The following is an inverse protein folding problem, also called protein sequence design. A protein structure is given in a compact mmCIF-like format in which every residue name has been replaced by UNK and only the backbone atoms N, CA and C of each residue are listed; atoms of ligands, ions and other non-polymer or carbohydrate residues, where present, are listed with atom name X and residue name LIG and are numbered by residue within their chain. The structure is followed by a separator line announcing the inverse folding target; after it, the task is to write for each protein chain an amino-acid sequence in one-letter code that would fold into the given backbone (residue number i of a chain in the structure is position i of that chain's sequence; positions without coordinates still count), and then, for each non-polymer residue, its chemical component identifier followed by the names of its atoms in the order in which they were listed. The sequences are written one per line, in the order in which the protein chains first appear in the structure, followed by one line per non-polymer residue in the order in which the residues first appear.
data_IF_750382392442
#
_entry.id   IF_750382392442
#
_cell.length_a   1.000
_cell.length_b   1.000
_cell.length_c   1.000
_cell.angle_alpha   90.00
_cell.angle_beta   90.00
_cell.angle_gamma   90.00
#
_symmetry.space_group_name_H-M   'P 1'
#
loop_
_entity.id
_entity.type
_entity.pdbx_description
1 polymer ?
#
# COMPACT_ATOMS: atom_id res chain seq x y z
N UNK A 1 11.51 -1.13 -16.16
CA UNK A 1 10.69 -1.88 -16.90
C UNK A 1 9.62 -2.70 -15.96
N UNK A 2 10.50 -3.12 -14.50
CA UNK A 2 9.80 -3.96 -13.53
C UNK A 2 8.75 -3.27 -12.47
N UNK A 3 8.61 -2.05 -12.64
CA UNK A 3 8.02 -1.35 -11.44
C UNK A 3 6.55 -0.68 -12.10
N UNK A 4 6.45 -0.40 -13.70
CA UNK A 4 6.01 0.17 -14.38
C UNK A 4 3.92 0.64 -13.64
N UNK A 5 3.63 -1.42 -12.92
CA UNK A 5 2.48 -1.05 -12.48
C UNK A 5 2.45 -1.09 -11.02
N UNK A 6 3.69 -0.88 -10.39
CA UNK A 6 3.79 -1.43 -9.04
C UNK A 6 3.32 0.37 -8.33
N UNK A 7 2.52 0.49 -7.15
CA UNK A 7 2.60 1.21 -6.27
C UNK A 7 3.75 1.64 -5.80
N UNK A 8 3.83 3.26 -5.87
CA UNK A 8 5.42 3.55 -5.10
C UNK A 8 4.53 4.17 -3.86
N UNK A 9 5.08 3.46 -2.92
CA UNK A 9 4.44 4.06 -1.28
C UNK A 9 6.12 4.65 -0.97
N UNK A 10 6.03 5.90 -0.31
CA UNK A 10 6.88 6.83 0.79
C UNK A 10 6.98 7.18 1.63
N UNK A 11 8.22 7.24 2.42
CA UNK A 11 7.62 7.11 4.00
C UNK A 11 8.68 8.30 4.27
N UNK A 12 8.83 8.98 5.45
CA UNK A 12 9.82 9.67 5.72
C UNK A 12 10.60 9.53 6.90
N UNK A 13 10.53 8.01 7.45
CA UNK A 13 11.24 6.71 7.59
C UNK A 13 12.50 6.53 7.26
N UNK A 14 13.57 7.30 7.93
CA UNK A 14 14.72 6.81 7.59
C UNK A 14 14.85 4.95 7.78
N UNK A 15 16.09 4.52 6.50
CA UNK A 15 16.12 3.23 6.18
C UNK A 15 16.85 2.64 7.63
N UNK A 16 16.77 3.47 8.44
CA UNK A 16 17.73 2.37 9.76
C UNK A 16 16.76 2.04 10.90
N UNK A 17 15.71 2.90 10.57
CA UNK A 17 14.60 2.96 11.55
C UNK A 17 13.16 1.99 10.99
N UNK A 18 13.24 1.54 9.79
CA UNK A 18 12.38 1.09 9.25
C UNK A 18 12.52 -0.62 9.61
N UNK A 19 11.40 -0.82 10.82
CA UNK A 19 11.03 -1.75 11.05
C UNK A 19 9.52 -2.48 10.85
N UNK A 20 9.12 -3.76 11.42
CA UNK A 20 7.83 -4.48 11.02
C UNK A 20 6.78 -3.57 11.05
N UNK A 21 6.84 -2.72 11.80
CA UNK A 21 5.67 -1.91 12.09
C UNK A 21 5.19 -0.94 11.37
N UNK A 22 5.91 -0.40 10.51
CA UNK A 22 6.32 0.57 9.25
C UNK A 22 5.97 -0.31 8.34
N UNK A 23 6.71 -1.48 8.11
CA UNK A 23 6.24 -2.48 7.00
C UNK A 23 4.62 -2.94 7.28
N UNK A 24 4.23 -2.98 8.02
CA UNK A 24 2.78 -3.19 8.18
C UNK A 24 1.57 -2.10 7.85
N UNK A 25 1.89 -1.43 8.60
CA UNK A 25 1.64 0.09 8.17
C UNK A 25 1.06 0.57 6.89
N UNK A 26 2.81 0.46 5.47
CA UNK A 26 2.33 0.42 4.45
C UNK A 26 2.16 -0.69 3.66
N UNK A 27 1.68 -1.89 4.33
CA UNK A 27 0.65 -2.94 3.74
C UNK A 27 -0.81 -2.31 3.47
N UNK A 28 -1.03 -2.15 4.76
CA UNK A 28 -2.25 -1.38 5.44
C UNK A 28 -2.68 -0.35 4.25
N UNK A 29 -2.06 0.62 3.93
CA UNK A 29 -2.05 1.90 2.95
C UNK A 29 -2.26 1.32 1.45
N UNK A 30 -1.14 0.41 1.68
CA UNK A 30 -1.77 -0.63 0.16
C UNK A 30 -3.13 -0.85 -0.13
N UNK A 31 -3.01 -1.66 0.99
CA UNK A 31 -4.59 -2.59 1.32
C UNK A 31 -5.58 -1.22 0.52
N UNK A 32 -5.72 -0.31 1.44
CA UNK A 32 -6.86 0.73 1.78
C UNK A 32 -6.53 1.47 -0.11
N UNK A 33 -5.51 1.69 -0.38
CA UNK A 33 -5.34 2.67 -1.65
C UNK A 33 -6.50 2.16 -3.18
N UNK A 34 -7.65 2.66 -2.78
CA UNK A 34 -8.54 2.45 -4.09
C UNK A 34 -7.89 2.79 -5.55
N UNK A 35 -7.71 1.77 -6.48
CA UNK A 35 -7.25 1.95 -7.53
C UNK A 35 -8.73 2.33 -8.10
N UNK A 36 -7.80 3.53 -9.30
CA UNK A 36 -9.57 4.30 -10.22
C UNK A 36 -10.19 3.29 -10.82
N UNK A 37 -9.71 2.29 -10.95
CA UNK A 37 -9.65 1.35 -12.39
C UNK A 37 -9.97 -0.34 -11.56
N UNK A 38 -9.69 -0.57 -10.37
CA UNK A 38 -9.07 -1.80 -9.69
C UNK A 38 -9.78 -2.21 -8.39
N UNK A 39 -11.37 -2.39 -8.62
CA UNK A 39 -11.81 -2.98 -7.23
C UNK A 39 -12.74 -1.84 -6.63
N UNK A 40 -13.91 -1.27 -7.29
CA UNK A 40 -14.33 -0.16 -6.52
C UNK A 40 -14.96 -0.82 -5.30
N UNK A 41 -14.98 0.13 -3.95
CA UNK A 41 -14.80 -0.07 -2.54
C UNK A 41 -16.38 -1.24 -1.97
N UNK A 42 -17.06 -1.64 -3.03
CA UNK A 42 -18.03 -2.62 -2.63
C UNK A 42 -17.58 -4.03 -2.65
N UNK A 43 -16.42 -4.16 -3.32
CA UNK A 43 -15.64 -5.62 -2.93
C UNK A 43 -14.88 -6.11 -1.57
N UNK A 44 -14.76 -4.44 -1.49
CA UNK A 44 -14.19 -4.63 0.35
C UNK A 44 -14.84 -5.20 1.67
N UNK A 45 -16.02 -5.19 0.98
CA UNK A 45 -16.90 -5.40 2.65
C UNK A 45 -17.75 -6.74 2.37
N UNK A 46 -17.32 -7.40 1.58
CA UNK A 46 -17.82 -8.87 1.96
C UNK A 46 -16.62 -9.78 2.37
N UNK A 47 -16.89 -9.57 3.94
CA UNK A 47 -16.11 -10.74 4.55
C UNK A 47 -17.26 -10.80 5.76
#
# INVERSE_FOLDING_TARGET
WQLSYAELYFTDIKWPDFRRDQFLEALEEYAGRQRRFGKTGAQAETV
#
